data_IF_310934619930
#
_entry.id   IF_310934619930
#
_cell.length_a   1.000
_cell.length_b   1.000
_cell.length_c   1.000
_cell.angle_alpha   90.00
_cell.angle_beta   90.00
_cell.angle_gamma   90.00
#
_symmetry.space_group_name_H-M   'P 1'
#
loop_
_entity.id
_entity.type
_entity.pdbx_description
1 polymer ?
#
# COMPACT_ATOMS: atom_id res chain seq x y z
N UNK A 1 16.51 -6.60 -5.60
CA UNK A 1 16.46 -6.38 -4.59
C UNK A 1 15.41 -6.84 -3.80
N UNK A 2 14.10 -6.16 -3.93
CA UNK A 2 12.87 -5.94 -3.07
C UNK A 2 12.01 -7.43 -3.45
N UNK A 3 12.09 -7.69 -5.00
CA UNK A 3 11.27 -8.81 -5.52
C UNK A 3 11.93 -10.12 -4.87
N UNK A 4 13.35 -10.12 -4.61
CA UNK A 4 13.91 -11.69 -3.91
C UNK A 4 13.56 -11.15 -2.32
N UNK A 5 13.54 -10.40 -1.95
CA UNK A 5 13.19 -10.22 -0.01
C UNK A 5 11.41 -10.38 0.03
N UNK A 6 10.69 -10.35 -0.49
CA UNK A 6 9.47 -11.21 -0.60
C UNK A 6 8.77 -12.11 -0.99
N UNK A 7 10.04 -12.67 -1.88
CA UNK A 7 9.82 -14.10 -2.50
C UNK A 7 10.40 -15.23 -1.38
N UNK A 8 11.28 -14.66 -0.71
CA UNK A 8 12.12 -15.39 0.24
C UNK A 8 11.27 -15.33 1.50
N UNK A 9 10.91 -14.21 1.69
CA UNK A 9 10.11 -14.05 3.23
C UNK A 9 8.39 -14.94 2.66
N UNK A 10 7.83 -14.35 1.74
CA UNK A 10 7.13 -15.63 1.64
C UNK A 10 6.54 -17.37 1.60
N UNK A 11 8.03 -17.89 1.44
CA UNK A 11 8.59 -19.23 1.53
C UNK A 11 8.99 -19.49 2.90
N UNK A 12 9.08 -18.60 3.75
CA UNK A 12 9.80 -19.05 4.77
C UNK A 12 9.39 -17.88 5.84
N UNK A 13 8.31 -18.78 6.66
CA UNK A 13 7.25 -18.02 7.58
C UNK A 13 7.69 -17.37 8.30
N UNK A 14 8.72 -18.52 8.87
CA UNK A 14 9.52 -18.13 10.41
C UNK A 14 10.62 -17.40 10.35
N UNK A 15 11.07 -16.56 8.89
CA UNK A 15 11.59 -15.36 9.31
C UNK A 15 10.83 -13.81 9.40
N UNK A 16 9.57 -14.16 9.04
CA UNK A 16 8.57 -13.45 9.61
C UNK A 16 8.48 -12.98 10.69
N UNK A 17 8.48 -14.43 11.92
CA UNK A 17 8.88 -14.00 13.12
C UNK A 17 9.79 -14.33 13.77
N UNK A 18 11.02 -13.51 13.35
CA UNK A 18 12.32 -13.58 13.65
C UNK A 18 12.32 -11.64 13.66
N UNK A 19 12.35 -11.32 12.27
CA UNK A 19 12.08 -10.25 11.54
C UNK A 19 10.95 -9.41 12.93
N UNK A 20 10.05 -9.80 13.21
CA UNK A 20 8.79 -9.25 13.82
C UNK A 20 9.87 -9.07 15.24
N UNK A 21 9.87 -10.15 16.19
CA UNK A 21 10.42 -10.41 17.41
C UNK A 21 11.91 -9.56 17.41
N UNK A 22 12.78 -9.71 16.39
CA UNK A 22 13.87 -8.62 16.74
C UNK A 22 13.56 -7.05 16.57
N UNK A 23 12.80 -6.53 15.42
CA UNK A 23 12.45 -5.12 15.99
C UNK A 23 11.24 -4.61 16.92
N UNK A 24 10.60 -5.83 16.99
CA UNK A 24 9.79 -5.31 18.63
C UNK A 24 10.89 -5.26 19.55
N UNK A 25 12.01 -5.98 19.50
CA UNK A 25 12.90 -5.50 20.99
C UNK A 25 13.60 -4.64 20.85
N UNK A 26 14.20 -4.37 19.47
CA UNK A 26 15.13 -3.18 19.19
C UNK A 26 14.36 -2.03 19.36
N UNK A 27 12.91 -1.50 18.67
CA UNK A 27 12.13 -0.76 18.86
C UNK A 27 11.26 -0.39 18.62
N UNK A 28 10.54 -1.55 19.15
CA UNK A 28 9.08 -1.74 19.37
C UNK A 28 8.30 -1.71 17.74
N UNK A 29 8.80 -1.82 16.91
CA UNK A 29 8.07 -1.84 15.81
C UNK A 29 8.24 -2.66 14.46
N UNK A 30 7.92 -4.27 15.59
CA UNK A 30 7.74 -5.55 14.69
C UNK A 30 6.63 -5.39 13.97
N UNK A 31 5.81 -5.04 14.41
CA UNK A 31 4.21 -5.52 13.22
C UNK A 31 4.49 -4.49 12.15
N UNK A 32 5.63 -3.55 12.17
CA UNK A 32 5.76 -2.32 11.12
C UNK A 32 6.84 -3.11 9.78
N UNK A 33 7.80 -3.16 10.62
CA UNK A 33 8.91 -4.45 9.72
C UNK A 33 8.19 -5.17 9.00
N UNK A 34 7.85 -6.49 9.69
CA UNK A 34 7.13 -7.73 9.42
C UNK A 34 6.12 -7.78 8.51
N UNK A 35 5.22 -6.42 8.44
CA UNK A 35 3.89 -6.74 7.98
C UNK A 35 3.15 -5.49 7.34
N UNK A 36 3.71 -4.58 7.87
CA UNK A 36 3.03 -3.17 7.23
C UNK A 36 3.99 -2.82 5.76
N UNK A 37 5.33 -2.26 6.35
CA UNK A 37 6.09 -2.17 5.31
C UNK A 37 5.95 -3.09 3.91
N UNK A 38 6.07 -4.13 4.07
CA UNK A 38 6.34 -5.34 3.20
C UNK A 38 4.82 -5.44 2.29
N UNK A 39 3.49 -5.18 3.22
CA UNK A 39 2.60 -5.33 2.50
C UNK A 39 2.16 -3.53 1.52
N UNK A 40 2.60 -2.84 2.29
CA UNK A 40 2.51 -1.14 1.52
C UNK A 40 3.67 -1.46 -0.03
N UNK A 41 4.87 -2.04 0.17
CA UNK A 41 5.35 -2.17 -0.93
C UNK A 41 4.65 -3.19 -1.73
N UNK A 42 3.82 -3.87 -1.67
CA UNK A 42 3.37 -4.89 -2.46
C UNK A 42 2.14 -3.98 -3.22
N UNK A 43 1.73 -3.37 -2.44
CA UNK A 43 0.46 -1.51 -3.09
C UNK A 43 1.20 -1.37 -3.96
N UNK A 44 1.95 -0.79 -3.38
CA UNK A 44 2.79 0.33 -4.31
C UNK A 44 3.55 -0.32 -5.76
N UNK A 45 3.83 -1.27 -5.84
CA UNK A 45 4.18 -1.84 -6.96
C UNK A 45 3.32 -2.89 -7.87
N UNK A 46 1.51 -2.84 -6.80
CA UNK A 46 0.24 -3.07 -8.13
C UNK A 46 -0.05 -1.84 -8.80
N UNK A 47 0.04 -0.63 -7.58
CA UNK A 47 -0.14 0.49 -8.72
C UNK A 47 0.95 1.33 -9.28
N UNK A 48 2.01 0.63 -9.48
CA UNK A 48 2.95 1.08 -10.67
C UNK A 48 2.63 0.19 -11.98
N UNK A 49 1.60 -0.57 -11.69
CA UNK A 49 1.17 -1.49 -12.92
C UNK A 49 0.13 -0.77 -13.45
N UNK A 50 -0.67 0.32 -13.26
CA UNK A 50 -1.65 1.32 -13.49
C UNK A 50 -1.17 2.40 -14.30
N UNK A 51 -0.38 2.69 -13.78
CA UNK A 51 0.95 4.19 -14.82
C UNK A 51 1.77 3.63 -15.23
N UNK A 52 2.15 3.02 -16.59
CA UNK A 52 3.54 2.62 -17.49
C UNK A 52 4.04 3.35 -17.99
N UNK A 53 3.16 5.10 -18.95
CA UNK A 53 3.19 6.05 -19.78
C UNK A 53 2.97 6.69 -19.19
N UNK A 54 3.51 8.23 -19.71
CA UNK A 54 3.10 9.65 -19.52
C UNK A 54 1.40 10.10 -20.03
N UNK A 55 0.99 8.82 -20.94
CA UNK A 55 -0.19 9.37 -21.70
C UNK A 55 -1.26 8.11 -20.41
N UNK A 56 -0.96 7.18 -19.95
CA UNK A 56 -1.89 6.02 -19.07
C UNK A 56 -2.67 7.08 -18.20
N UNK A 57 -3.79 6.81 -17.85
CA UNK A 57 -4.87 7.43 -17.07
C UNK A 57 -5.58 5.90 -16.20
N UNK A 58 -5.52 6.38 -14.81
CA UNK A 58 -6.14 4.98 -13.86
C UNK A 58 -6.58 5.48 -12.71
N UNK A 59 -7.31 4.74 -11.67
CA UNK A 59 -7.63 5.12 -10.48
C UNK A 59 -7.71 3.74 -9.85
N UNK A 60 -6.88 3.85 -8.66
CA UNK A 60 -6.39 3.04 -7.68
C UNK A 60 -7.42 3.17 -6.17
N UNK A 61 -8.19 2.45 -6.13
CA UNK A 61 -8.94 2.16 -4.64
C UNK A 61 -8.45 1.26 -3.56
N UNK A 62 -8.02 2.01 -2.00
CA UNK A 62 -7.66 1.03 -1.38
C UNK A 62 -8.67 0.83 -0.30
N UNK A 63 -9.19 -0.75 0.02
CA UNK A 63 -9.96 -1.33 0.54
C UNK A 63 -9.41 -1.62 1.83
N UNK A 64 -9.49 -0.83 2.98
CA UNK A 64 -9.57 -1.08 4.13
C UNK A 64 -9.53 0.06 4.89
N UNK A 65 -9.59 0.11 6.55
CA UNK A 65 -9.52 1.22 7.02
C UNK A 65 -8.81 1.44 7.44
N UNK A 66 -7.13 0.99 7.41
CA UNK A 66 -5.87 0.60 8.15
C UNK A 66 -5.39 1.87 6.96
N UNK A 67 -5.74 1.80 5.97
CA UNK A 67 -5.56 2.68 5.04
C UNK A 67 -5.67 4.20 5.21
N UNK A 68 -6.64 5.00 6.09
CA UNK A 68 -7.30 5.61 6.24
C UNK A 68 -6.25 6.15 7.91
N UNK A 69 -5.26 5.12 8.32
CA UNK A 69 -4.80 5.72 9.45
C UNK A 69 -3.35 6.43 9.27
N UNK A 70 -3.10 7.89 10.14
CA UNK A 70 -2.01 8.54 10.03
C UNK A 70 -0.44 7.19 9.58
N UNK A 71 -0.92 6.05 10.24
CA UNK A 71 0.55 5.41 9.99
C UNK A 71 1.11 5.01 8.23
N UNK A 72 -0.10 4.32 7.95
CA UNK A 72 -0.34 3.89 6.37
C UNK A 72 -0.17 4.82 5.62
N UNK A 73 -0.99 6.58 5.47
CA UNK A 73 -1.01 7.58 4.81
C UNK A 73 0.59 8.07 5.07
N UNK A 74 1.28 7.94 6.03
CA UNK A 74 2.78 8.60 6.24
C UNK A 74 3.29 7.80 4.95
N UNK A 75 3.11 6.51 4.03
CA UNK A 75 4.00 5.26 3.63
C UNK A 75 3.01 5.81 2.03
N UNK A 76 2.29 6.97 1.71
CA UNK A 76 1.94 7.11 0.55
C UNK A 76 2.98 8.19 -0.41
N UNK A 77 2.79 7.69 -1.69
CA UNK A 77 3.56 8.63 -2.65
C UNK A 77 3.28 10.14 -2.32
N UNK A 78 4.31 10.97 -2.44
CA UNK A 78 4.29 12.61 -2.38
C UNK A 78 2.73 12.64 -3.44
N UNK A 79 2.72 12.45 -4.53
CA UNK A 79 1.76 12.60 -6.19
C UNK A 79 0.41 11.88 -5.42
N UNK A 80 0.20 11.59 -4.62
CA UNK A 80 -1.03 10.96 -3.52
C UNK A 80 -1.97 11.96 -3.02
N UNK A 81 -1.11 12.95 -2.84
CA UNK A 81 -1.89 13.73 -1.85
C UNK A 81 -3.03 14.26 -1.81
N UNK A 82 -3.67 14.20 -3.09
CA UNK A 82 -5.34 14.83 -3.61
C UNK A 82 -6.06 13.16 -3.64
N UNK A 83 -5.70 12.17 -2.67
CA UNK A 83 -6.84 10.85 -2.47
C UNK A 83 -7.74 11.29 -1.68
N UNK A 84 -9.13 10.92 -2.41
CA UNK A 84 -10.46 11.10 -1.30
C UNK A 84 -10.88 9.93 -0.51
N UNK A 85 -11.08 9.78 0.29
CA UNK A 85 -11.55 9.01 1.77
C UNK A 85 -13.59 8.84 0.91
N UNK A 86 -13.51 7.60 0.03
CA UNK A 86 -14.78 7.38 0.16
C UNK A 86 -15.25 5.65 0.55
N UNK A 87 -16.51 6.20 0.92
CA UNK A 87 -17.38 5.40 2.12
C UNK A 87 -18.10 4.59 1.35
N UNK A 88 -18.93 5.03 0.19
CA UNK A 88 -20.04 4.10 0.00
C UNK A 88 -19.79 4.26 -1.97
N UNK A 89 -20.75 3.29 -2.21
CA UNK A 89 -20.43 2.69 -3.90
C UNK A 89 -20.72 3.86 -4.98
N UNK A 90 -22.21 4.58 -4.49
CA UNK A 90 -23.02 5.36 -4.65
C UNK A 90 -21.00 7.02 -5.35
N UNK A 91 -20.71 7.26 -4.33
CA UNK A 91 -19.64 7.76 -4.12
C UNK A 91 -18.61 7.68 -5.17
N UNK A 92 -18.52 6.32 -4.99
CA UNK A 92 -16.99 5.64 -6.00
C UNK A 92 -17.26 6.07 -7.35
N UNK A 93 -18.84 5.62 -7.80
CA UNK A 93 -19.06 5.86 -9.33
C UNK A 93 -19.18 7.17 -9.63
N UNK A 94 -19.19 7.95 -9.02
CA UNK A 94 -19.61 9.70 -9.27
C UNK A 94 -18.19 10.16 -9.67
N UNK A 95 -17.47 9.66 -8.54
CA UNK A 95 -15.98 9.92 -8.53
C UNK A 95 -14.85 9.56 -10.09
N UNK A 96 -15.29 8.32 -9.96
CA UNK A 96 -14.47 7.75 -11.13
C UNK A 96 -15.50 7.94 -12.86
N UNK A 97 -16.43 8.25 -12.68
CA UNK A 97 -17.19 8.58 -13.64
C UNK A 97 -16.29 10.30 -14.54
N UNK A 98 -16.71 10.89 -13.32
CA UNK A 98 -16.05 12.17 -13.47
C UNK A 98 -13.87 12.55 -13.60
N UNK A 99 -13.92 11.75 -12.89
CA UNK A 99 -12.09 11.36 -13.55
C UNK A 99 -12.05 10.66 -14.63
N UNK A 100 -13.03 9.72 -15.42
CA UNK A 100 -12.81 9.35 -16.99
C UNK A 100 -13.31 10.58 -18.02
N UNK A 101 -14.34 11.72 -17.60
CA UNK A 101 -14.96 12.39 -18.38
C UNK A 101 -13.75 13.73 -18.78
N UNK A 102 -12.88 13.67 -18.18
CA UNK A 102 -11.32 14.49 -18.43
C UNK A 102 -10.87 13.50 -19.38
#
# INVERSE_FOLDING_TARGET
MEQIYTHFIDRNPDIITIIREYFQSENGLGYEYAYMYPGMNKVLQAAGRVIRSEKDKGAILLIDERFGTIKYRRLYPRGWSHYKRVGDSKWIRTNLRDFWKD
#
